data_IF_329888654842
#
_entry.id   IF_329888654842
#
_cell.length_a   1.000
_cell.length_b   1.000
_cell.length_c   1.000
_cell.angle_alpha   90.00
_cell.angle_beta   90.00
_cell.angle_gamma   90.00
#
_symmetry.space_group_name_H-M   'P 1'
#
loop_
_entity.id
_entity.type
_entity.pdbx_description
1 polymer ?
#
# COMPACT_ATOMS: atom_id res chain seq x y z
N UNK A 1 7.18 -21.95 65.52
CA UNK A 1 6.55 -20.55 64.86
C UNK A 1 6.57 -20.47 63.36
N UNK A 2 5.77 -20.88 62.52
CA UNK A 2 6.17 -21.34 61.13
C UNK A 2 5.24 -20.21 60.38
N UNK A 3 5.96 -19.30 59.73
CA UNK A 3 4.77 -18.38 59.28
C UNK A 3 4.98 -18.85 57.47
N UNK A 4 3.45 -18.96 57.03
CA UNK A 4 3.24 -19.40 55.86
C UNK A 4 2.71 -18.08 55.18
N UNK A 5 3.97 -17.47 54.46
CA UNK A 5 3.87 -16.68 53.93
C UNK A 5 2.72 -17.54 52.40
N UNK A 6 1.37 -17.34 52.05
CA UNK A 6 0.38 -17.11 51.61
C UNK A 6 0.95 -16.54 50.00
N UNK A 7 1.90 -16.50 48.74
CA UNK A 7 1.59 -16.31 47.80
C UNK A 7 0.69 -15.54 47.51
N UNK A 8 -0.51 -14.95 47.37
CA UNK A 8 -1.77 -14.62 46.80
C UNK A 8 -1.22 -14.30 45.69
N UNK A 9 -1.50 -15.65 44.52
CA UNK A 9 -1.09 -15.07 42.93
C UNK A 9 -2.37 -14.59 42.70
N UNK A 10 -2.19 -13.36 43.05
CA UNK A 10 -3.53 -12.61 42.61
C UNK A 10 -2.93 -12.06 40.79
N UNK A 11 -3.62 -13.50 39.71
CA UNK A 11 -3.14 -13.51 38.25
C UNK A 11 -3.84 -12.15 37.66
N UNK A 12 -3.21 -10.97 37.50
CA UNK A 12 -3.63 -9.88 36.67
C UNK A 12 -4.69 -10.44 35.37
N UNK A 13 -6.25 -9.99 36.41
CA UNK A 13 -7.00 -10.33 35.84
C UNK A 13 -7.73 -9.13 34.45
N UNK A 14 -7.66 -10.15 32.76
CA UNK A 14 -8.00 -8.32 32.38
C UNK A 14 -9.51 -7.41 32.49
N UNK A 15 -9.92 -8.16 33.54
CA UNK A 15 -11.22 -7.23 34.08
C UNK A 15 -10.78 -6.06 35.48
N UNK A 16 -9.91 -6.23 35.44
CA UNK A 16 -9.94 -5.29 36.69
C UNK A 16 -9.27 -4.20 35.88
N UNK A 17 -9.77 -2.83 36.15
CA UNK A 17 -9.20 -1.55 35.72
C UNK A 17 -8.10 -0.98 36.64
N UNK A 18 -7.23 -1.54 36.91
CA UNK A 18 -5.85 -1.43 38.08
C UNK A 18 -4.63 -0.92 37.68
N UNK A 19 -3.40 -0.03 37.81
CA UNK A 19 -2.64 0.18 36.92
C UNK A 19 -1.83 -0.51 36.81
N UNK A 20 -1.16 -1.49 36.97
CA UNK A 20 -0.38 -2.61 37.69
C UNK A 20 -0.95 -3.46 36.42
N UNK A 21 -2.39 -4.24 36.23
CA UNK A 21 -3.10 -5.22 35.19
C UNK A 21 -2.75 -4.42 33.95
N UNK A 22 -3.26 -3.15 33.67
CA UNK A 22 -2.77 -2.01 32.87
C UNK A 22 -1.57 -2.49 32.11
N UNK A 23 -0.49 -2.25 32.89
CA UNK A 23 0.87 -2.12 32.51
C UNK A 23 1.19 -3.70 32.23
N UNK A 24 0.54 -4.74 32.98
CA UNK A 24 1.29 -6.01 32.61
C UNK A 24 0.40 -6.60 31.17
N UNK A 25 -0.73 -6.39 30.99
CA UNK A 25 -1.60 -6.55 29.81
C UNK A 25 -0.77 -5.70 28.45
N UNK A 26 -0.60 -4.69 28.76
CA UNK A 26 0.39 -3.47 27.87
C UNK A 26 1.41 -4.32 27.20
N UNK A 27 2.41 -4.53 28.00
CA UNK A 27 3.84 -5.32 27.87
C UNK A 27 3.13 -6.82 27.36
N UNK A 28 2.42 -7.57 27.81
CA UNK A 28 2.80 -9.07 27.44
C UNK A 28 2.22 -8.38 25.92
N UNK A 29 1.40 -7.67 25.78
CA UNK A 29 0.74 -7.75 24.36
C UNK A 29 1.46 -6.99 23.24
N UNK A 30 2.26 -6.07 23.75
CA UNK A 30 3.19 -5.42 22.53
C UNK A 30 4.40 -6.60 22.67
N UNK A 31 4.88 -7.06 23.83
CA UNK A 31 6.77 -7.70 23.04
C UNK A 31 6.66 -9.13 22.81
N UNK A 32 5.25 -9.85 23.14
CA UNK A 32 5.25 -11.60 22.73
C UNK A 32 4.36 -11.82 21.86
N UNK A 33 3.35 -10.97 21.66
CA UNK A 33 2.62 -11.06 20.84
C UNK A 33 2.08 -10.72 19.09
N UNK A 34 1.90 -9.44 19.25
CA UNK A 34 1.61 -8.24 18.35
C UNK A 34 2.68 -7.88 17.58
N UNK A 35 4.29 -7.76 18.14
CA UNK A 35 5.20 -7.42 17.84
C UNK A 35 6.09 -8.57 17.00
N UNK A 36 6.10 -9.52 17.29
CA UNK A 36 5.90 -10.42 16.19
C UNK A 36 5.56 -11.02 15.32
N UNK A 37 4.30 -10.65 15.16
CA UNK A 37 3.21 -10.59 14.48
C UNK A 37 3.23 -10.19 13.25
N UNK A 38 3.26 -8.79 13.74
CA UNK A 38 3.33 -7.35 13.07
C UNK A 38 4.91 -7.58 11.76
N UNK A 39 5.70 -7.90 12.66
CA UNK A 39 7.66 -8.36 11.81
C UNK A 39 7.36 -8.65 11.18
N UNK A 40 6.28 -10.49 11.27
CA UNK A 40 6.27 -11.46 10.15
C UNK A 40 5.24 -10.88 9.36
N UNK A 41 3.91 -10.32 9.60
CA UNK A 41 3.71 -9.73 8.35
C UNK A 41 4.01 -8.46 7.60
N UNK A 42 4.65 -7.92 8.25
CA UNK A 42 5.15 -6.93 7.39
C UNK A 42 6.19 -7.67 6.42
N UNK A 43 7.35 -8.30 6.55
CA UNK A 43 8.48 -9.56 6.41
C UNK A 43 7.42 -9.95 4.70
N UNK A 44 6.31 -11.27 5.09
CA UNK A 44 5.66 -11.03 4.15
C UNK A 44 4.90 -10.65 3.36
N UNK A 45 4.37 -9.29 3.60
CA UNK A 45 4.16 -8.13 2.39
C UNK A 45 5.12 -7.44 2.10
N UNK A 46 6.35 -7.26 2.41
CA UNK A 46 7.79 -7.02 1.78
C UNK A 46 7.93 -8.15 1.16
N UNK A 47 7.87 -9.50 1.17
CA UNK A 47 8.13 -10.16 -0.16
C UNK A 47 7.26 -10.36 -1.29
N UNK A 48 5.84 -10.15 -0.67
CA UNK A 48 5.09 -10.09 -1.71
C UNK A 48 5.14 -9.30 -3.17
N UNK A 49 5.61 -7.74 -2.42
CA UNK A 49 6.08 -6.62 -2.96
C UNK A 49 7.55 -6.80 -4.07
N UNK A 50 8.38 -6.98 -3.08
CA UNK A 50 9.53 -7.45 -4.11
C UNK A 50 9.95 -8.69 -4.87
N UNK A 51 8.89 -9.79 -4.84
CA UNK A 51 8.67 -10.58 -6.00
C UNK A 51 7.88 -10.16 -6.63
N UNK A 52 6.98 -9.54 -6.87
CA UNK A 52 6.14 -8.99 -7.65
C UNK A 52 6.62 -8.24 -8.90
N UNK A 53 5.86 -9.37 -10.22
CA UNK A 53 6.63 -8.77 -11.34
C UNK A 53 5.96 -7.97 -12.31
N UNK A 54 5.77 -6.90 -12.79
CA UNK A 54 4.63 -5.34 -13.57
C UNK A 54 4.92 -6.18 -14.65
N UNK A 55 3.65 -5.76 -15.23
CA UNK A 55 3.38 -6.04 -16.50
C UNK A 55 2.95 -4.87 -16.91
N UNK A 56 4.33 -4.64 -17.99
CA UNK A 56 4.54 -3.07 -18.11
C UNK A 56 3.70 -2.76 -19.72
N UNK A 57 3.09 -3.34 -19.92
CA UNK A 57 2.06 -3.48 -21.58
C UNK A 57 0.55 -3.26 -20.83
N UNK A 58 0.47 -2.90 -19.42
CA UNK A 58 -0.81 -2.47 -18.75
C UNK A 58 -0.27 -1.11 -17.89
N UNK A 59 -1.11 -0.48 -17.67
CA UNK A 59 -1.28 0.34 -16.67
C UNK A 59 -1.08 -0.35 -15.08
N UNK A 60 0.23 0.09 -14.41
CA UNK A 60 0.45 -0.78 -13.19
C UNK A 60 -0.63 -0.68 -12.38
N UNK A 61 -0.80 -1.57 -11.30
CA UNK A 61 -1.64 -1.65 -10.39
C UNK A 61 -1.11 -0.37 -8.93
N UNK A 62 -1.75 0.47 -8.98
CA UNK A 62 -1.21 1.35 -7.51
C UNK A 62 -0.81 0.60 -6.42
N UNK A 63 -1.47 -0.52 -5.66
CA UNK A 63 -0.62 -1.11 -5.09
C UNK A 63 -0.73 -2.16 -5.44
N UNK A 64 0.54 -3.13 -4.43
CA UNK A 64 1.28 -4.61 -5.33
C UNK A 64 -0.03 -5.36 -3.71
N UNK A 65 -0.71 -6.10 -3.93
CA UNK A 65 -1.40 -7.24 -3.13
C UNK A 65 -0.94 -8.60 -3.58
N UNK A 66 -0.17 -8.68 -4.55
CA UNK A 66 0.12 -9.93 -5.12
C UNK A 66 -0.36 -11.04 -5.71
N UNK A 67 0.06 -11.80 -6.33
CA UNK A 67 -0.87 -12.81 -7.49
C UNK A 67 -1.40 -13.83 -6.86
N UNK A 68 -2.33 -14.72 -7.36
CA UNK A 68 -2.78 -16.05 -6.52
C UNK A 68 -1.51 -17.20 -5.95
N UNK A 69 -0.88 -17.14 -6.61
CA UNK A 69 0.53 -17.91 -6.21
C UNK A 69 1.47 -17.34 -4.89
N UNK A 70 1.49 -16.02 -5.06
CA UNK A 70 2.24 -15.37 -3.93
C UNK A 70 1.35 -15.38 -2.61
N UNK A 71 0.01 -14.58 -3.31
CA UNK A 71 -1.16 -15.03 -2.10
C UNK A 71 -0.91 -16.63 -1.46
N UNK A 72 -0.87 -17.68 -1.58
CA UNK A 72 -1.19 -18.92 -1.51
C UNK A 72 0.31 -19.36 -0.94
N UNK A 73 1.23 -18.95 -1.19
CA UNK A 73 2.57 -19.03 -0.95
C UNK A 73 2.95 -18.25 0.72
N UNK A 74 2.34 -16.89 0.78
CA UNK A 74 2.38 -16.01 2.07
C UNK A 74 1.52 -16.86 3.51
N UNK A 75 0.03 -17.11 2.63
CA UNK A 75 -0.81 -18.07 3.57
C UNK A 75 -0.58 -18.39 4.97
N UNK A 76 1.08 -19.05 5.19
CA UNK A 76 1.56 -19.94 6.01
C UNK A 76 1.96 -19.11 7.35
N UNK A 77 2.74 -18.02 7.12
CA UNK A 77 3.03 -16.87 7.74
C UNK A 77 1.72 -16.12 8.36
N UNK A 78 1.25 -15.68 7.51
CA UNK A 78 0.00 -14.21 7.33
C UNK A 78 -1.20 -15.40 8.49
N UNK A 79 -1.59 -16.55 8.54
CA UNK A 79 -1.70 -17.50 9.85
C UNK A 79 -1.63 -17.52 11.01
N UNK A 80 0.05 -17.44 10.89
CA UNK A 80 1.04 -17.46 12.29
C UNK A 80 0.28 -15.74 12.91
N UNK A 81 0.35 -14.91 11.88
CA UNK A 81 -0.04 -13.94 12.44
C UNK A 81 -1.14 -13.43 12.76
N UNK A 82 -2.28 -13.86 12.61
CA UNK A 82 -3.52 -14.15 12.86
C UNK A 82 -3.86 -14.83 14.25
N UNK A 83 -2.82 -16.14 14.39
CA UNK A 83 -3.17 -16.81 15.81
C UNK A 83 -2.42 -16.24 16.94
N UNK A 84 -0.78 -15.52 16.22
CA UNK A 84 -0.52 -14.63 17.75
C UNK A 84 -1.55 -13.41 17.88
N UNK A 85 -1.92 -12.51 16.94
CA UNK A 85 -2.95 -11.91 17.62
C UNK A 85 -4.46 -12.13 18.25
N UNK A 86 -4.93 -13.00 18.03
CA UNK A 86 -6.42 -13.81 18.01
C UNK A 86 -5.75 -13.96 19.58
N UNK A 87 -4.83 -14.63 19.62
CA UNK A 87 -4.38 -14.96 21.11
C UNK A 87 -4.05 -13.93 22.58
N UNK A 88 -3.25 -12.88 21.77
CA UNK A 88 -3.23 -11.32 22.36
C UNK A 88 -4.50 -10.65 22.50
N UNK A 89 -5.70 -10.68 21.95
CA UNK A 89 -7.07 -10.44 22.31
C UNK A 89 -7.43 -11.43 23.06
N UNK A 90 -7.50 -12.40 22.87
CA UNK A 90 -8.15 -13.18 24.52
C UNK A 90 -7.66 -13.24 25.26
N UNK A 91 -6.61 -13.14 25.71
CA UNK A 91 -5.76 -13.16 26.78
C UNK A 91 -5.46 -11.50 27.57
N UNK A 92 -5.46 -10.07 27.03
CA UNK A 92 -4.71 -9.03 27.00
C UNK A 92 -5.84 -7.84 26.67
N UNK A 93 -7.46 -8.56 26.08
CA UNK A 93 -8.17 -7.35 25.98
C UNK A 93 -8.46 -6.97 27.06
N UNK A 94 -8.90 -6.05 27.70
CA UNK A 94 -9.10 -5.46 28.44
C UNK A 94 -10.22 -3.96 28.36
N UNK A 95 -11.53 -4.86 28.12
CA UNK A 95 -12.86 -4.60 27.83
C UNK A 95 -13.56 -3.74 28.92
N UNK A 96 -13.57 -3.06 29.55
CA UNK A 96 -13.91 -2.45 30.82
C UNK A 96 -14.74 -1.50 30.44
N UNK A 97 -16.02 -1.61 30.97
CA UNK A 97 -17.35 -0.69 30.86
C UNK A 97 -17.39 -0.27 29.02
N UNK A 98 -17.44 -1.18 28.22
CA UNK A 98 -17.32 -0.49 26.84
C UNK A 98 -16.28 0.36 26.53
N UNK A 99 -14.95 0.60 27.20
CA UNK A 99 -13.87 0.84 27.05
C UNK A 99 -12.89 -0.06 26.91
N UNK A 100 -11.90 0.19 26.01
CA UNK A 100 -10.67 -0.81 25.92
C UNK A 100 -9.14 -0.16 26.42
N UNK A 101 -8.79 -0.48 27.27
CA UNK A 101 -8.02 -0.28 28.48
C UNK A 101 -6.15 -0.91 27.64
N UNK A 102 -6.28 -1.93 27.07
CA UNK A 102 -4.99 -2.25 26.49
C UNK A 102 -4.89 -1.36 25.01
N UNK A 103 -4.47 -0.71 24.77
CA UNK A 103 -4.08 -0.32 23.57
C UNK A 103 -3.36 -0.66 22.10
N UNK A 104 -2.98 -1.90 22.53
CA UNK A 104 -2.39 -3.08 21.53
C UNK A 104 -3.27 -3.71 20.91
N UNK A 105 -4.61 -3.88 21.48
CA UNK A 105 -5.97 -4.37 21.08
C UNK A 105 -6.03 -3.92 19.53
N UNK A 106 -5.52 -2.32 19.11
CA UNK A 106 -6.58 -2.35 17.96
C UNK A 106 -5.57 -2.75 16.82
N UNK A 107 -4.41 -2.69 17.25
CA UNK A 107 -2.96 -2.86 16.46
C UNK A 107 -3.41 -4.25 16.10
N UNK A 108 -3.66 -5.10 17.37
CA UNK A 108 -3.72 -6.51 17.00
C UNK A 108 -5.24 -6.93 16.34
N UNK A 109 -6.48 -6.02 15.66
CA UNK A 109 -7.39 -6.22 15.55
C UNK A 109 -6.83 -6.17 14.09
N UNK A 110 -5.91 -4.95 13.92
CA UNK A 110 -5.50 -4.66 12.04
C UNK A 110 -4.70 -5.82 12.04
N UNK A 111 -3.76 -6.11 12.69
CA UNK A 111 -2.59 -7.06 12.02
C UNK A 111 -3.43 -8.60 11.29
N UNK A 112 -4.40 -8.44 11.91
CA UNK A 112 -6.06 -10.13 11.58
C UNK A 112 -5.96 -9.70 10.38
N UNK A 113 -6.64 -8.47 10.39
CA UNK A 113 -7.75 -7.71 9.05
C UNK A 113 -6.78 -7.92 7.93
N UNK A 114 -5.40 -7.26 8.50
CA UNK A 114 -4.48 -7.25 7.02
C UNK A 114 -4.16 -8.71 6.57
N UNK A 115 -4.00 -9.46 6.93
CA UNK A 115 -3.50 -10.62 7.16
C UNK A 115 -4.47 -11.53 6.37
N UNK A 116 -5.40 -11.25 6.54
CA UNK A 116 -7.23 -11.65 6.17
C UNK A 116 -6.86 -10.97 4.49
N UNK A 117 -6.33 -9.65 4.67
CA UNK A 117 -6.78 -8.85 3.11
C UNK A 117 -5.25 -9.66 2.12
N UNK A 118 -4.33 -9.54 2.60
CA UNK A 118 -3.28 -10.48 1.92
C UNK A 118 -3.51 -11.83 1.66
N UNK A 119 -4.22 -12.62 2.08
CA UNK A 119 -4.41 -13.65 1.89
C UNK A 119 -6.01 -13.99 1.09
N UNK A 120 -6.47 -12.53 0.24
CA UNK A 120 -7.38 -12.73 -0.17
C UNK A 120 -9.17 -12.63 0.24
N UNK A 121 -8.75 -12.88 1.69
CA UNK A 121 -9.95 -13.76 2.02
C UNK A 121 -10.81 -12.10 2.53
N UNK A 122 -11.27 -11.15 1.22
CA UNK A 122 -11.77 -10.07 1.35
C UNK A 122 -12.72 -9.82 2.50
N UNK A 123 -13.85 -10.67 2.74
CA UNK A 123 -15.00 -10.34 3.18
C UNK A 123 -15.10 -10.39 4.73
N UNK A 124 -13.86 -11.41 4.94
CA UNK A 124 -12.86 -11.57 6.47
C UNK A 124 -11.97 -9.83 6.48
N UNK A 125 -11.57 -9.23 5.98
CA UNK A 125 -10.56 -8.42 6.25
C UNK A 125 -11.74 -7.70 5.68
N UNK A 126 -12.66 -6.75 5.42
CA UNK A 126 -14.11 -5.49 5.35
C UNK A 126 -14.62 -6.06 6.82
N UNK A 127 -15.10 -7.53 7.69
CA UNK A 127 -15.31 -7.37 8.65
C UNK A 127 -14.53 -6.95 9.67
N UNK A 128 -13.03 -7.23 9.59
CA UNK A 128 -11.95 -6.54 10.26
C UNK A 128 -12.06 -5.17 10.29
N UNK A 129 -11.90 -4.88 9.11
CA UNK A 129 -11.59 -2.98 9.30
C UNK A 129 -13.05 -2.49 9.18
N UNK A 130 -14.12 -2.81 8.87
CA UNK A 130 -15.40 -2.06 9.49
C UNK A 130 -15.65 -2.35 11.54
N UNK A 131 -15.01 -2.91 11.71
CA UNK A 131 -15.18 -3.27 13.29
C UNK A 131 -14.23 -2.59 13.73
N UNK A 132 -12.57 -2.35 13.64
CA UNK A 132 -11.84 -1.07 14.06
C UNK A 132 -12.32 0.27 13.82
N UNK A 133 -12.86 0.40 12.25
CA UNK A 133 -13.15 2.03 11.98
C UNK A 133 -14.41 2.31 13.03
N UNK A 134 -15.34 1.32 13.68
CA UNK A 134 -16.35 1.76 14.36
C UNK A 134 -15.93 1.40 15.84
N UNK A 135 -15.27 0.49 15.83
CA UNK A 135 -15.02 0.20 17.79
C UNK A 135 -14.24 1.09 18.46
N UNK A 136 -12.68 1.65 17.56
CA UNK A 136 -11.83 2.55 18.53
C UNK A 136 -11.97 4.22 17.99
N UNK A 137 -13.37 4.67 18.13
CA UNK A 137 -13.40 5.72 17.87
C UNK A 137 -12.42 6.98 18.40
N UNK A 138 -11.66 7.78 17.49
CA UNK A 138 -11.01 8.91 17.87
C UNK A 138 -9.27 8.27 18.35
N UNK A 139 -9.10 6.91 18.34
CA UNK A 139 -7.96 6.01 17.64
C UNK A 139 -7.35 6.55 16.46
N UNK A 140 -5.33 6.27 16.47
CA UNK A 140 -5.46 6.16 15.12
C UNK A 140 -5.74 5.47 14.39
N UNK A 141 -5.89 4.39 14.80
CA UNK A 141 -6.29 3.17 13.92
C UNK A 141 -7.92 3.00 13.51
N UNK A 142 -8.81 4.11 14.20
CA UNK A 142 -9.39 4.29 13.19
C UNK A 142 -9.91 4.92 11.68
N UNK A 143 -9.24 5.46 11.59
CA UNK A 143 -8.54 6.32 10.66
C UNK A 143 -7.52 5.46 9.44
N UNK A 144 -6.81 4.51 9.57
CA UNK A 144 -6.44 3.56 8.98
C UNK A 144 -7.47 2.34 8.62
N UNK A 145 -8.27 2.22 9.60
CA UNK A 145 -9.02 1.09 9.04
C UNK A 145 -9.98 1.70 8.26
N UNK A 146 -10.55 2.77 8.10
CA UNK A 146 -11.38 3.11 7.20
C UNK A 146 -10.42 3.31 6.00
N UNK A 147 -9.01 3.86 5.60
CA UNK A 147 -8.56 3.77 4.53
C UNK A 147 -8.33 1.96 3.86
N UNK A 148 -8.43 0.73 4.88
CA UNK A 148 -8.24 -0.54 4.46
C UNK A 148 -9.85 -0.48 4.12
N UNK A 149 -10.53 -0.37 4.89
CA UNK A 149 -11.94 -0.83 4.51
C UNK A 149 -12.10 -0.05 3.30
N UNK A 150 -12.17 0.91 2.46
CA UNK A 150 -12.01 1.22 1.14
C UNK A 150 -11.16 0.80 0.38
N UNK A 151 -9.93 0.59 0.82
CA UNK A 151 -8.82 -0.62 -0.30
C UNK A 151 -9.67 -2.18 -0.60
N UNK A 152 -10.27 -2.80 0.59
CA UNK A 152 -10.85 -4.05 0.63
C UNK A 152 -12.39 -3.69 -0.02
N UNK A 153 -12.86 -2.89 -0.09
CA UNK A 153 -14.03 -2.71 -1.20
C UNK A 153 -13.91 -1.87 -2.33
N UNK A 154 -12.91 -1.78 -2.84
CA UNK A 154 -12.24 -1.12 -3.73
C UNK A 154 -12.25 -3.32 -4.86
N UNK A 155 -11.40 -3.71 -3.93
CA UNK A 155 -11.27 -5.08 -4.38
C UNK A 155 -12.53 -6.07 -4.27
N UNK A 156 -13.58 -5.78 -3.67
CA UNK A 156 -14.39 -6.73 -3.88
C UNK A 156 -15.76 -5.90 -4.42
N UNK A 157 -15.38 -4.89 -5.25
CA UNK A 157 -16.02 -4.27 -6.33
C UNK A 157 -17.22 -3.38 -5.87
N UNK A 158 -17.17 -3.10 -4.49
CA UNK A 158 -18.09 -2.34 -3.76
C UNK A 158 -17.69 -0.39 -3.63
N UNK A 159 -17.75 0.04 -4.96
CA UNK A 159 -17.02 1.31 -5.05
C UNK A 159 -18.20 2.48 -4.32
N UNK A 160 -19.10 2.28 -4.16
CA UNK A 160 -19.85 2.65 -3.07
C UNK A 160 -19.49 2.99 -1.62
N UNK A 161 -19.39 1.37 -0.97
CA UNK A 161 -18.66 1.50 -0.22
C UNK A 161 -17.45 2.71 0.13
N UNK A 162 -16.51 2.00 -0.87
CA UNK A 162 -15.38 2.86 -1.08
C UNK A 162 -14.72 4.09 -0.40
N UNK A 163 -16.09 4.39 -1.65
CA UNK A 163 -16.19 6.08 -1.63
C UNK A 163 -16.72 6.63 -0.22
N UNK A 164 -17.36 6.27 0.50
CA UNK A 164 -18.48 6.59 1.68
C UNK A 164 -16.71 6.25 2.78
N UNK A 165 -15.99 5.29 2.37
CA UNK A 165 -15.34 4.96 4.03
C UNK A 165 -14.60 5.73 3.85
N UNK A 166 -13.53 6.83 2.58
CA UNK A 166 -12.79 7.89 2.15
C UNK A 166 -13.36 8.83 2.85
N UNK A 167 -14.37 8.86 2.35
CA UNK A 167 -15.23 10.41 2.62
C UNK A 167 -14.94 10.60 4.10
N UNK A 168 -15.64 10.09 4.73
CA UNK A 168 -15.39 10.13 6.14
C UNK A 168 -14.00 9.99 6.61
N UNK A 169 -13.01 9.83 6.25
CA UNK A 169 -11.46 10.33 6.56
C UNK A 169 -11.46 11.73 6.18
N UNK A 170 -11.70 12.33 5.31
CA UNK A 170 -11.78 13.69 4.66
C UNK A 170 -12.80 14.29 5.57
N UNK A 171 -13.86 14.08 5.79
CA UNK A 171 -14.76 14.97 6.69
C UNK A 171 -14.32 14.89 8.36
N UNK A 172 -13.04 13.98 8.45
CA UNK A 172 -12.21 14.66 10.21
C UNK A 172 -12.06 15.85 10.29
N UNK A 173 -12.75 16.82 11.37
CA UNK A 173 -12.16 18.03 11.67
C UNK A 173 -10.44 17.99 12.07
N UNK A 174 -9.75 16.99 12.45
CA UNK A 174 -8.53 16.53 12.89
C UNK A 174 -7.66 15.52 12.91
N UNK A 175 -6.95 15.76 11.47
CA UNK A 175 -6.06 14.48 11.12
C UNK A 175 -4.80 14.67 12.38
N UNK A 176 -4.36 13.45 12.33
CA UNK A 176 -3.37 13.14 13.21
C UNK A 176 -1.72 13.84 11.92
N UNK A 177 -0.89 14.22 13.58
CA UNK A 177 0.34 14.89 12.85
C UNK A 177 0.56 14.10 11.60
N UNK A 178 0.71 12.88 11.94
CA UNK A 178 1.45 12.17 10.74
C UNK A 178 0.37 10.88 9.96
N UNK A 179 -0.78 11.58 9.82
CA UNK A 179 -1.47 10.86 8.72
C UNK A 179 -0.76 11.27 7.59
N UNK A 180 -0.72 9.83 6.46
CA UNK A 180 -0.73 9.66 5.34
C UNK A 180 -1.45 10.16 4.75
N UNK A 181 -1.37 11.16 3.93
CA UNK A 181 -2.42 12.23 2.98
C UNK A 181 -1.81 11.71 1.59
N UNK A 182 -0.78 10.78 1.15
CA UNK A 182 -0.57 11.00 -0.19
C UNK A 182 -1.02 9.07 -0.13
N UNK A 183 -0.80 8.43 0.78
CA UNK A 183 -1.97 7.02 0.77
C UNK A 183 -3.37 7.31 0.43
N UNK A 184 -4.08 8.45 1.44
CA UNK A 184 -5.24 8.61 0.97
C UNK A 184 -5.76 9.17 -0.27
N UNK A 185 -4.84 9.89 -0.93
CA UNK A 185 -4.94 10.18 -1.59
C UNK A 185 -4.73 9.18 -3.62
N UNK A 186 -3.71 8.43 -2.97
CA UNK A 186 -3.58 7.32 -3.82
C UNK A 186 -4.29 6.40 -3.93
N UNK A 187 -5.56 5.59 -2.86
CA UNK A 187 -6.94 5.13 -2.56
C UNK A 187 -7.77 5.52 -3.41
N UNK A 188 -7.70 7.10 -3.07
CA UNK A 188 -8.91 7.37 -3.93
C UNK A 188 -8.54 7.41 -5.53
N UNK A 189 -7.31 7.60 -6.40
CA UNK A 189 -6.68 7.52 -7.63
C UNK A 189 -7.05 5.73 -8.15
N UNK A 190 -6.84 4.62 -7.09
CA UNK A 190 -7.36 3.74 -7.43
C UNK A 190 -8.54 3.29 -7.54
N UNK A 191 -10.11 3.56 -6.75
CA UNK A 191 -11.40 4.19 -6.83
C UNK A 191 -11.65 4.20 -8.09
N UNK A 192 -11.10 5.47 -8.43
CA UNK A 192 -11.47 6.37 -9.78
C UNK A 192 -10.99 5.28 -11.05
N UNK A 193 -9.50 4.91 -10.82
CA UNK A 193 -9.27 3.96 -12.18
C UNK A 193 -10.12 3.08 -12.05
N UNK A 194 -10.27 2.03 -11.39
CA UNK A 194 -11.50 1.02 -11.08
C UNK A 194 -12.86 1.61 -11.55
N UNK A 195 -13.37 2.64 -11.61
CA UNK A 195 -14.32 3.30 -11.94
C UNK A 195 -14.28 3.37 -13.58
N UNK A 196 -13.49 3.58 -14.06
CA UNK A 196 -12.95 3.96 -15.55
C UNK A 196 -12.83 5.80 -15.60
N UNK A 197 -12.43 6.19 -14.26
CA UNK A 197 -12.59 8.00 -14.21
C UNK A 197 -11.45 7.92 -14.43
N UNK A 198 -10.63 8.52 -15.25
CA UNK A 198 -9.11 8.55 -15.74
C UNK A 198 -8.63 10.06 -15.32
N UNK A 199 -9.37 10.87 -15.74
CA UNK A 199 -9.28 12.32 -15.50
C UNK A 199 -9.07 12.55 -13.50
N UNK A 200 -10.27 11.73 -12.95
CA UNK A 200 -10.07 11.83 -11.88
C UNK A 200 -9.23 11.50 -10.57
N UNK A 201 -8.95 10.34 -11.52
CA UNK A 201 -7.56 9.76 -10.63
C UNK A 201 -6.31 10.19 -11.20
N UNK A 202 -6.11 10.74 -12.36
CA UNK A 202 -5.11 11.70 -12.34
C UNK A 202 -4.78 12.63 -11.13
N UNK A 203 -6.02 13.35 -10.82
CA UNK A 203 -6.06 14.43 -10.04
C UNK A 203 -5.37 14.23 -8.68
N UNK A 204 -6.04 12.89 -8.37
CA UNK A 204 -5.92 12.16 -7.08
C UNK A 204 -4.54 11.92 -6.84
N UNK A 205 -3.93 10.84 -8.13
CA UNK A 205 -2.45 10.45 -8.32
C UNK A 205 -1.04 11.91 -8.24
N UNK A 206 -1.79 12.88 -8.98
CA UNK A 206 -0.70 14.10 -8.89
C UNK A 206 -0.51 14.36 -7.30
N UNK A 207 -1.77 14.25 -6.71
CA UNK A 207 -1.67 14.67 -5.17
C UNK A 207 -0.72 13.56 -4.21
N UNK A 208 -0.94 12.50 -5.01
CA UNK A 208 -0.09 11.27 -4.20
C UNK A 208 1.03 11.32 -4.19
N UNK A 209 1.55 11.58 -5.22
CA UNK A 209 2.95 11.66 -5.68
C UNK A 209 3.40 12.90 -5.25
N UNK A 210 2.82 13.58 -4.92
CA UNK A 210 3.31 14.79 -4.16
C UNK A 210 3.42 15.02 -2.68
N UNK A 211 2.57 14.04 -1.89
CA UNK A 211 2.62 13.71 -0.84
C UNK A 211 3.05 12.59 -0.20
N UNK A 212 3.63 12.06 -1.05
CA UNK A 212 4.24 10.51 -0.70
C UNK A 212 5.32 10.47 0.23
N UNK A 213 4.99 10.08 1.61
CA UNK A 213 6.57 9.47 2.43
C UNK A 213 7.14 8.83 2.15
N UNK A 214 7.09 7.46 1.60
CA UNK A 214 7.82 6.59 1.32
C UNK A 214 8.35 6.81 -0.83
N UNK A 215 10.09 6.77 -0.67
CA UNK A 215 10.51 6.95 -1.60
C UNK A 215 9.62 5.82 -2.95
N UNK A 216 9.74 4.51 -2.37
CA UNK A 216 9.36 3.61 -3.42
C UNK A 216 7.73 4.13 -3.93
N UNK A 217 6.83 4.05 -3.14
CA UNK A 217 5.75 4.97 -3.66
C UNK A 217 5.38 5.96 -4.38
N UNK A 218 6.40 6.96 -4.31
CA UNK A 218 6.69 8.30 -5.04
C UNK A 218 6.36 7.66 -6.20
N UNK A 219 7.91 6.95 -6.25
CA UNK A 219 8.33 6.60 -7.56
C UNK A 219 7.28 5.45 -8.44
N UNK A 220 6.62 4.65 -7.75
CA UNK A 220 5.80 3.69 -8.55
C UNK A 220 4.45 5.20 -8.89
N UNK A 221 3.62 5.61 -7.65
CA UNK A 221 2.84 6.38 -8.04
C UNK A 221 3.22 7.27 -9.47
N UNK A 222 4.44 7.39 -9.45
CA UNK A 222 4.87 8.91 -10.80
C UNK A 222 4.96 8.41 -12.01
N UNK A 223 5.01 6.57 -12.08
CA UNK A 223 5.59 5.87 -13.05
C UNK A 223 4.01 5.86 -13.58
N UNK A 224 3.14 5.21 -12.83
CA UNK A 224 1.74 5.45 -13.17
C UNK A 224 0.71 6.70 -13.70
N UNK A 225 1.37 7.62 -13.18
CA UNK A 225 0.72 8.76 -13.38
C UNK A 225 1.24 9.30 -14.74
N UNK A 226 2.84 9.08 -14.90
CA UNK A 226 3.53 9.08 -16.28
C UNK A 226 2.59 8.55 -17.80
N UNK A 227 1.97 7.03 -17.38
CA UNK A 227 1.13 6.03 -17.60
C UNK A 227 -0.23 6.71 -18.44
N UNK A 228 -0.90 7.41 -17.43
CA UNK A 228 -2.41 7.88 -17.34
C UNK A 228 -2.26 9.06 -18.03
N UNK A 229 -1.17 10.45 -17.95
CA UNK A 229 -0.68 11.08 -19.35
C UNK A 229 -1.06 10.61 -20.42
N UNK A 230 -0.18 9.25 -20.85
CA UNK A 230 0.16 8.77 -22.04
C UNK A 230 -1.75 8.64 -22.52
N UNK A 231 -1.88 8.05 -21.69
CA UNK A 231 -3.35 7.50 -22.16
C UNK A 231 -4.67 8.42 -22.47
N UNK A 232 -4.21 9.31 -21.65
CA UNK A 232 -5.05 10.58 -22.11
C UNK A 232 -4.45 11.57 -23.32
N UNK A 233 -3.21 11.07 -24.06
CA UNK A 233 -2.97 12.16 -25.02
C UNK A 233 -2.22 13.19 -24.33
N UNK A 234 -1.85 13.59 -23.31
CA UNK A 234 -1.32 14.40 -22.45
C UNK A 234 0.38 14.30 -22.33
N UNK A 235 0.82 14.45 -24.18
CA UNK A 235 1.99 13.85 -24.22
C UNK A 235 3.08 15.10 -23.35
N UNK A 236 3.13 16.16 -23.21
CA UNK A 236 4.26 16.72 -22.80
C UNK A 236 4.35 16.40 -21.17
N UNK A 237 3.27 16.20 -21.00
CA UNK A 237 3.39 15.76 -19.48
C UNK A 237 3.69 14.49 -18.87
N UNK A 238 3.11 13.73 -19.91
CA UNK A 238 4.14 11.87 -19.87
C UNK A 238 5.41 12.12 -20.25
N UNK A 239 5.98 13.05 -21.60
CA UNK A 239 7.35 12.74 -21.38
C UNK A 239 8.02 13.50 -20.06
N UNK A 240 7.72 14.14 -19.31
CA UNK A 240 7.78 15.31 -18.04
C UNK A 240 7.77 14.52 -16.91
N UNK A 241 6.84 13.43 -17.03
CA UNK A 241 6.69 12.91 -15.95
C UNK A 241 7.46 11.52 -15.84
N UNK A 242 8.08 10.81 -16.96
CA UNK A 242 8.65 9.90 -17.14
C UNK A 242 10.10 10.01 -16.88
N UNK A 243 10.27 11.38 -17.48
CA UNK A 243 11.93 11.75 -17.33
C UNK A 243 11.94 12.20 -15.91
N UNK A 244 11.40 12.59 -14.99
CA UNK A 244 11.30 12.67 -13.80
C UNK A 244 11.56 11.10 -12.96
N UNK A 245 10.63 10.28 -13.31
CA UNK A 245 11.06 8.94 -12.64
C UNK A 245 12.47 8.61 -12.98
N UNK A 246 12.72 8.54 -13.75
CA UNK A 246 14.42 7.78 -14.19
C UNK A 246 14.85 8.64 -13.49
N UNK A 247 14.81 10.40 -13.20
CA UNK A 247 15.67 10.42 -12.17
C UNK A 247 15.41 10.47 -10.51
N UNK A 248 14.29 9.99 -10.36
CA UNK A 248 14.19 9.40 -8.60
C UNK A 248 15.34 8.60 -8.65
N UNK A 249 15.47 7.61 -9.52
CA UNK A 249 16.18 6.11 -9.26
C UNK A 249 15.24 5.15 -9.18
N UNK A 250 14.64 4.28 -9.93
CA UNK A 250 13.48 3.33 -10.03
C UNK A 250 14.50 2.32 -9.65
N UNK A 251 14.08 1.02 -9.42
CA UNK A 251 14.33 -0.09 -9.90
C UNK A 251 14.76 -0.45 -11.74
N UNK A 252 15.53 -1.27 -11.85
CA UNK A 252 16.10 -0.82 -13.36
C UNK A 252 14.98 -1.60 -14.27
N UNK A 253 14.16 -2.15 -14.28
CA UNK A 253 13.35 -2.46 -15.07
C UNK A 253 11.90 -1.57 -15.03
N UNK A 254 11.60 -0.86 -14.29
CA UNK A 254 11.34 0.68 -14.49
C UNK A 254 12.23 1.60 -15.02
N UNK A 255 12.88 1.89 -14.60
CA UNK A 255 13.61 2.52 -15.16
C UNK A 255 14.05 2.83 -16.90
N UNK A 256 14.09 1.59 -17.23
CA UNK A 256 14.40 0.75 -18.58
C UNK A 256 13.01 1.58 -19.57
N UNK A 257 11.85 1.01 -18.88
CA UNK A 257 10.13 1.11 -19.03
C UNK A 257 10.04 2.90 -19.41
N UNK A 258 10.11 3.59 -18.43
CA UNK A 258 10.41 5.08 -18.28
C UNK A 258 10.86 5.92 -19.59
N UNK A 259 12.16 5.01 -19.81
CA UNK A 259 12.79 5.53 -21.27
C UNK A 259 12.45 5.32 -22.36
N UNK A 260 12.02 4.13 -22.27
CA UNK A 260 11.47 3.75 -23.77
C UNK A 260 9.89 3.67 -23.85
N UNK A 261 8.85 4.57 -22.73
CA UNK A 261 7.45 5.27 -22.42
C UNK A 261 7.93 6.77 -22.88
N UNK A 262 8.69 6.91 -22.66
CA UNK A 262 9.02 8.72 -22.52
C UNK A 262 9.89 8.58 -24.32
N UNK A 263 9.84 8.16 -24.94
CA UNK A 263 10.27 8.00 -26.29
C UNK A 263 8.96 7.96 -27.34
N UNK A 264 8.28 6.69 -26.68
CA UNK A 264 6.90 6.42 -27.18
C UNK A 264 5.79 7.50 -27.36
N UNK A 265 5.85 8.53 -26.03
CA UNK A 265 4.84 9.05 -25.83
C UNK A 265 5.24 10.34 -26.99
N UNK A 266 6.18 10.57 -27.34
CA UNK A 266 6.97 11.88 -27.93
C UNK A 266 6.23 11.39 -29.80
N UNK A 267 5.24 12.78 -30.14
CA UNK A 267 4.68 12.70 -31.16
C UNK A 267 5.34 14.01 -32.67
N UNK A 268 6.09 15.07 -31.38
CA UNK A 268 6.54 15.73 -32.50
C UNK A 268 7.67 17.05 -32.32
N UNK A 269 8.37 17.28 -32.72
CA UNK A 269 9.42 18.53 -32.12
C UNK A 269 10.89 17.94 -32.41
N UNK A 270 12.13 17.84 -31.29
CA UNK A 270 13.22 17.28 -31.56
C UNK A 270 13.41 16.46 -30.92
N UNK A 271 13.26 14.97 -31.54
CA UNK A 271 13.69 13.98 -30.80
C UNK A 271 15.15 13.42 -30.80
N UNK A 272 16.46 13.93 -30.86
CA UNK A 272 17.69 13.73 -30.92
C UNK A 272 18.06 13.06 -29.70
N UNK A 273 17.62 13.97 -28.72
CA UNK A 273 18.08 13.51 -27.24
C UNK A 273 17.69 12.30 -26.66
N UNK A 274 15.96 12.29 -27.08
CA UNK A 274 15.27 10.71 -26.68
C UNK A 274 16.29 10.04 -27.37
N UNK A 275 16.55 9.81 -28.66
CA UNK A 275 17.15 8.71 -29.94
C UNK A 275 18.49 8.64 -28.79
N UNK A 276 19.24 9.75 -28.74
CA UNK A 276 20.56 9.36 -28.01
C UNK A 276 20.85 8.52 -26.95
N UNK A 277 19.49 8.65 -25.93
CA UNK A 277 19.17 7.91 -25.20
C UNK A 277 19.10 6.89 -25.25
N UNK A 278 18.10 6.58 -26.24
CA UNK A 278 17.74 4.63 -26.58
C UNK A 278 19.09 4.18 -27.25
N UNK A 279 19.83 4.97 -28.21
CA UNK A 279 20.77 4.37 -28.62
C UNK A 279 22.13 3.84 -27.57
N UNK A 280 22.29 4.75 -25.86
CA UNK A 280 23.03 4.26 -25.62
C UNK A 280 22.27 3.06 -24.51
N UNK A 281 20.96 2.56 -24.61
CA UNK A 281 20.40 1.65 -23.85
C UNK A 281 20.95 0.70 -24.80
N UNK A 282 21.21 0.58 -25.88
CA UNK A 282 21.56 -0.70 -26.83
C UNK A 282 22.81 -1.13 -26.46
N UNK A 283 24.03 -0.37 -25.46
CA UNK A 283 25.39 -0.89 -25.25
C UNK A 283 25.47 -1.08 -24.31
N UNK A 284 24.12 -1.41 -23.18
CA UNK A 284 24.30 -2.32 -22.05
C UNK A 284 23.64 -3.41 -22.21
N UNK A 285 24.28 -4.67 -21.66
CA UNK A 285 24.30 -6.01 -21.69
C UNK A 285 22.98 -6.15 -20.96
N UNK A 286 22.60 -5.95 -20.30
CA UNK A 286 21.52 -5.70 -19.49
C UNK A 286 20.07 -5.77 -20.77
N UNK A 287 20.38 -5.09 -21.76
CA UNK A 287 18.95 -4.69 -22.22
C UNK A 287 18.94 -5.66 -23.33
N UNK A 288 19.86 -6.74 -23.20
CA UNK A 288 19.96 -7.65 -24.63
C UNK A 288 18.69 -8.59 -25.03
N UNK A 289 17.43 -8.88 -23.85
CA UNK A 289 16.59 -9.37 -24.27
C UNK A 289 15.37 -8.31 -24.75
N UNK A 290 15.59 -6.97 -24.47
CA UNK A 290 14.81 -5.90 -25.15
C UNK A 290 15.23 -4.95 -26.08
N UNK A 291 16.22 -5.54 -26.99
CA UNK A 291 16.90 -5.51 -28.44
C UNK A 291 15.50 -4.61 -28.98
N UNK A 292 14.24 -5.67 -29.25
CA UNK A 292 13.19 -5.46 -30.23
C UNK A 292 12.78 -4.01 -29.67
N UNK A 293 12.62 -3.80 -28.85
CA UNK A 293 11.91 -2.55 -27.75
C UNK A 293 12.18 -1.49 -28.13
N UNK A 294 13.61 -1.43 -27.96
CA UNK A 294 14.90 0.02 -28.55
C UNK A 294 14.93 0.33 -29.47
N UNK A 295 14.77 -1.12 -30.34
CA UNK A 295 14.82 -0.36 -32.05
C UNK A 295 13.60 -0.17 -32.34
N UNK A 296 11.83 -0.43 -31.98
CA UNK A 296 10.95 -0.10 -32.07
C UNK A 296 10.68 1.38 -31.79
N UNK A 297 11.25 1.86 -30.61
CA UNK A 297 11.14 2.98 -29.97
C UNK A 297 11.88 3.55 -31.47
N UNK A 298 13.31 2.81 -31.16
CA UNK A 298 14.14 4.20 -32.44
C UNK A 298 13.30 4.79 -33.65
N UNK A 299 12.70 3.03 -34.07
CA UNK A 299 11.87 3.52 -35.63
C UNK A 299 10.76 4.72 -35.46
N UNK A 300 10.18 4.72 -34.74
CA UNK A 300 8.86 4.98 -34.46
C UNK A 300 9.52 6.66 -34.42
N UNK A 301 10.39 6.95 -33.47
CA UNK A 301 10.81 8.47 -33.43
C UNK A 301 11.25 8.82 -34.89
N UNK A 302 12.08 7.94 -35.60
CA UNK A 302 12.76 8.44 -37.05
C UNK A 302 11.79 8.24 -37.81
N UNK A 303 10.64 7.71 -37.87
CA UNK A 303 8.98 7.69 -38.86
C UNK A 303 8.28 9.77 -38.44
N UNK A 304 8.52 10.06 -36.75
CA UNK A 304 7.04 10.55 -36.81
C UNK A 304 8.54 12.09 -36.98
N UNK A 305 9.27 11.93 -36.88
CA UNK A 305 10.40 12.71 -37.23
C UNK A 305 10.64 13.25 -38.77
N UNK A 306 10.16 12.20 -39.77
CA UNK A 306 9.61 12.25 -41.02
C UNK A 306 8.78 12.66 -41.81
N UNK A 307 7.59 12.68 -40.37
CA UNK A 307 6.37 13.25 -40.79
C UNK A 307 5.92 14.57 -40.43
N UNK A 308 6.89 15.45 -40.25
CA UNK A 308 6.71 16.54 -39.46
C UNK A 308 7.60 17.62 -40.45
#
# INVERSE_FOLDING_TARGET
SGLFMVALITGCSPEKDAFLNRAFHRLNSRDNGWFNANEIQKETVRTIEDTYEDDYDKVLPLFVYGSVEQKTSATPDLEKCIDKCSLVIERHSMDIEGKQRNSWIDDAYFVIAKSQFYKGNYYEAERGFAYIARRFKGENKQLEGKIWLARTAIELEQFGKAQTALDQVTEEKKLPKKFDHGELSAVYAELNLKRGKIDDAIIHLERAVDQAEAKRERIRWAFILAQLYDVKGQEEKAIKQFASVVKMGPPYEMAFHAQIFQALAYKRGDSKTLRKKLRGLLRDDKNVDHFDMIHYAIADLDLKDRMD
#
